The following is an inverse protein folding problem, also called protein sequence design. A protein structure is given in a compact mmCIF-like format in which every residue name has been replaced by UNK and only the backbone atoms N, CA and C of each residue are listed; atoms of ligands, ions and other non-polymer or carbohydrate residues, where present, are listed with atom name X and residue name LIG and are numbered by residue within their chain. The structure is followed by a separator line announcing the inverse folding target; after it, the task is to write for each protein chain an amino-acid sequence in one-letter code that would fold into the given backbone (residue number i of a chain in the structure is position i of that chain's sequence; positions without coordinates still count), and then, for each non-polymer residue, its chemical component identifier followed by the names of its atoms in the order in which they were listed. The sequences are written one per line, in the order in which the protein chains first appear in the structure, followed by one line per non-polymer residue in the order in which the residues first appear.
data_IF_628718666471
#
_entry.id   IF_628718666471
#
_cell.length_a   1.000
_cell.length_b   1.000
_cell.length_c   1.000
_cell.angle_alpha   90.00
_cell.angle_beta   90.00
_cell.angle_gamma   90.00
#
_symmetry.space_group_name_H-M   'P 1'
#
loop_
_entity.id
_entity.type
_entity.pdbx_description
1 polymer ?
#
# COMPACT_ATOMS: atom_id res chain seq x y z
N UNK A 1 1.56 -8.35 -4.38
CA UNK A 1 2.57 -8.01 -3.08
C UNK A 1 2.62 -7.73 -1.77
N UNK A 2 2.64 -8.14 -0.55
CA UNK A 2 2.33 -7.36 0.53
C UNK A 2 3.30 -7.40 1.40
N UNK A 3 3.72 -6.30 2.07
CA UNK A 3 4.86 -6.29 3.61
C UNK A 3 4.28 -5.69 4.25
N UNK A 4 4.48 -6.11 6.15
CA UNK A 4 4.06 -5.20 7.08
C UNK A 4 5.88 -5.06 7.80
N UNK A 5 6.08 -3.87 7.87
CA UNK A 5 7.22 -3.51 8.74
C UNK A 5 6.33 -2.81 10.47
N UNK A 6 6.77 -3.10 11.62
CA UNK A 6 6.58 -2.33 12.75
C UNK A 6 7.70 -1.01 13.00
N UNK A 7 6.99 -0.16 13.30
CA UNK A 7 7.73 0.86 13.07
C UNK A 7 7.42 1.91 14.50
N UNK A 8 8.32 2.55 14.85
CA UNK A 8 8.39 3.42 16.10
C UNK A 8 8.15 5.00 15.58
N UNK A 9 6.89 5.57 16.40
CA UNK A 9 6.46 6.86 15.84
C UNK A 9 5.02 7.34 16.19
N UNK A 10 4.49 7.61 15.36
CA UNK A 10 2.94 8.25 15.15
C UNK A 10 1.99 7.34 15.09
N UNK A 11 2.75 5.89 14.10
CA UNK A 11 2.39 4.69 13.79
C UNK A 11 2.73 3.46 14.33
N UNK A 12 1.87 2.13 14.31
CA UNK A 12 2.68 1.03 14.91
C UNK A 12 3.27 0.27 13.67
N UNK A 13 2.31 0.46 12.58
CA UNK A 13 2.64 -0.57 11.44
C UNK A 13 2.87 0.55 10.06
N UNK A 14 3.66 -0.09 9.36
CA UNK A 14 3.85 0.46 7.92
C UNK A 14 3.27 -1.20 7.01
N UNK A 15 2.31 -0.69 6.09
CA UNK A 15 1.79 -1.60 5.24
C UNK A 15 2.00 -1.38 3.87
N UNK A 16 2.73 -2.33 3.18
CA UNK A 16 2.94 -1.84 1.49
C UNK A 16 1.95 -3.09 0.79
N UNK A 17 0.82 -2.78 -0.21
CA UNK A 17 0.51 -3.38 -0.83
C UNK A 17 0.55 -3.45 -1.92
N UNK A 18 0.70 -3.99 -2.85
CA UNK A 18 1.08 -3.68 -4.44
C UNK A 18 -0.56 -4.17 -4.98
N UNK A 19 -1.01 -3.26 -5.74
CA UNK A 19 -2.74 -3.40 -6.23
C UNK A 19 -2.54 -2.78 -7.51
N UNK A 20 -3.48 -3.88 -8.51
CA UNK A 20 -3.08 -4.04 -10.29
C UNK A 20 -4.32 -2.98 -10.46
N UNK A 21 -5.10 -2.97 -10.12
CA UNK A 21 -6.41 -2.02 -9.87
C UNK A 21 -7.13 -1.16 -8.61
N UNK A 22 -7.52 0.35 -8.92
CA UNK A 22 -8.01 1.00 -7.76
C UNK A 22 -9.05 0.36 -7.04
N UNK A 23 -10.19 -0.55 -8.04
CA UNK A 23 -11.38 -0.45 -7.00
C UNK A 23 -10.84 -1.41 -5.93
N UNK A 24 -9.63 -2.39 -6.26
CA UNK A 24 -9.45 -3.62 -4.75
C UNK A 24 -8.80 -2.60 -4.40
N UNK A 25 -8.33 -1.15 -3.98
CA UNK A 25 -7.74 -0.43 -3.04
C UNK A 25 -8.34 -0.28 -2.25
N UNK A 26 -10.06 -0.13 -2.39
CA UNK A 26 -10.97 0.54 -1.35
C UNK A 26 -11.44 -0.73 -0.90
N UNK A 27 -11.49 -2.04 -1.52
CA UNK A 27 -11.60 -3.28 -0.60
C UNK A 27 -10.82 -3.45 0.47
N UNK A 28 -9.80 -3.61 -0.56
CA UNK A 28 -8.77 -3.87 0.69
C UNK A 28 -8.15 -3.20 2.29
N UNK A 29 -8.48 -1.87 1.91
CA UNK A 29 -8.30 -1.03 3.12
C UNK A 29 -9.55 -0.39 4.19
N UNK A 30 -10.48 -0.60 3.13
CA UNK A 30 -11.84 0.55 3.81
C UNK A 30 -12.52 -1.13 4.19
N UNK A 31 -12.75 -2.21 3.74
CA UNK A 31 -13.39 -3.46 3.83
C UNK A 31 -12.64 -4.26 5.14
N UNK A 32 -11.30 -4.59 4.53
CA UNK A 32 -10.27 -5.56 5.22
C UNK A 32 -9.89 -4.60 6.19
N UNK A 33 -9.05 -4.09 6.19
CA UNK A 33 -8.17 -3.96 6.82
C UNK A 33 -8.68 -3.25 8.09
N UNK A 34 -9.64 -2.27 8.05
CA UNK A 34 -10.57 -1.50 9.06
C UNK A 34 -11.30 -2.52 10.22
N UNK A 35 -11.47 -3.23 9.54
CA UNK A 35 -12.15 -4.82 10.26
C UNK A 35 -11.42 -5.58 11.62
N UNK A 36 -10.44 -5.28 11.33
CA UNK A 36 -9.34 -6.06 12.48
C UNK A 36 -9.28 -5.68 13.31
N UNK A 37 -9.72 -6.43 14.87
CA UNK A 37 -9.44 -6.39 15.78
C UNK A 37 -8.04 -5.31 16.12
N UNK A 38 -8.31 -4.33 16.86
CA UNK A 38 -7.30 -3.61 17.44
C UNK A 38 -6.45 -2.24 16.25
N UNK A 39 -6.84 -2.52 15.27
CA UNK A 39 -6.78 -1.41 14.23
C UNK A 39 -7.63 -0.26 14.36
N UNK A 40 -7.00 0.84 15.04
CA UNK A 40 -7.44 1.66 15.35
C UNK A 40 -7.58 3.01 14.10
N UNK A 41 -6.63 3.01 13.39
CA UNK A 41 -6.74 4.59 12.68
C UNK A 41 -6.20 3.78 11.18
N UNK A 42 -6.28 4.14 10.00
CA UNK A 42 -5.13 4.35 8.60
C UNK A 42 -5.30 5.09 8.03
N UNK A 43 -4.12 5.80 7.91
CA UNK A 43 -3.71 6.28 6.61
C UNK A 43 -2.87 5.47 5.09
N UNK A 44 -3.74 6.23 4.29
CA UNK A 44 -2.97 5.31 2.93
C UNK A 44 -2.68 6.22 1.89
N UNK A 45 -1.31 5.76 1.55
CA UNK A 45 -0.81 6.61 0.98
C UNK A 45 -0.63 5.99 -0.83
N UNK A 46 -1.03 6.46 -1.71
CA UNK A 46 -0.76 6.04 -3.26
C UNK A 46 -0.02 6.14 -3.97
N UNK A 47 0.84 5.13 -4.58
CA UNK A 47 2.07 5.85 -5.63
C UNK A 47 1.69 5.05 -6.92
N UNK A 48 1.84 6.43 -7.35
CA UNK A 48 1.43 6.28 -9.48
C UNK A 48 3.09 6.01 -10.07
N UNK A 49 4.37 5.92 -8.97
CA UNK A 49 5.49 6.26 -9.82
C UNK A 49 6.53 5.26 -8.84
N UNK A 50 7.08 4.44 -9.01
CA UNK A 50 8.20 3.51 -8.41
C UNK A 50 9.56 4.94 -8.71
N UNK A 51 10.56 4.98 -8.07
CA UNK A 51 11.58 5.44 -7.92
C UNK A 51 12.36 4.21 -6.81
N UNK A 52 13.73 4.58 -8.00
CA UNK A 52 15.36 3.50 -6.53
C UNK A 52 16.42 4.35 -7.25
N UNK A 53 16.99 4.70 -5.97
CA UNK A 53 18.17 5.47 -5.98
C UNK A 53 17.85 6.56 -6.88
N UNK A 54 16.88 7.27 -7.07
CA UNK A 54 16.84 8.81 -7.22
C UNK A 54 16.08 8.74 -8.83
N UNK A 55 16.00 7.33 -9.64
CA UNK A 55 15.74 7.11 -10.90
C UNK A 55 14.25 6.83 -10.76
N UNK A 56 13.10 7.67 -11.65
CA UNK A 56 11.68 6.82 -12.00
C UNK A 56 12.30 5.45 -12.63
N UNK A 57 11.67 4.82 -12.17
CA UNK A 57 11.21 2.90 -12.67
C UNK A 57 10.26 3.46 -13.46
N UNK A 58 10.28 3.19 -14.61
CA UNK A 58 8.97 3.00 -15.89
C UNK A 58 9.07 1.72 -15.79
N UNK A 59 7.74 0.86 -15.60
CA UNK A 59 7.43 -0.36 -15.80
C UNK A 59 6.55 -0.60 -17.06
N UNK A 60 7.19 -0.97 -18.26
CA UNK A 60 6.32 -1.32 -19.28
C UNK A 60 5.66 -2.46 -18.66
N UNK A 61 4.56 -1.81 -19.37
CA UNK A 61 3.56 -2.68 -19.09
C UNK A 61 3.07 -3.28 -20.43
N UNK A 62 3.35 -4.96 -20.40
CA UNK A 62 3.37 -5.34 -21.45
C UNK A 62 1.72 -5.84 -21.45
N UNK A 63 0.94 -4.67 -21.90
CA UNK A 63 -0.43 -5.05 -22.26
C UNK A 63 -0.35 -6.00 -23.26
N UNK A 64 -1.06 -7.63 -23.25
CA UNK A 64 -1.08 -8.28 -24.18
C UNK A 64 -3.07 -8.20 -24.22
#
# INVERSE_FOLDING_TARGET
MVSVDIVTGSYDFFVRVAIDYMKNLTDVIIEEMRKIPGVGNTQTLISFSQFRNGLTINRERNIS
#
